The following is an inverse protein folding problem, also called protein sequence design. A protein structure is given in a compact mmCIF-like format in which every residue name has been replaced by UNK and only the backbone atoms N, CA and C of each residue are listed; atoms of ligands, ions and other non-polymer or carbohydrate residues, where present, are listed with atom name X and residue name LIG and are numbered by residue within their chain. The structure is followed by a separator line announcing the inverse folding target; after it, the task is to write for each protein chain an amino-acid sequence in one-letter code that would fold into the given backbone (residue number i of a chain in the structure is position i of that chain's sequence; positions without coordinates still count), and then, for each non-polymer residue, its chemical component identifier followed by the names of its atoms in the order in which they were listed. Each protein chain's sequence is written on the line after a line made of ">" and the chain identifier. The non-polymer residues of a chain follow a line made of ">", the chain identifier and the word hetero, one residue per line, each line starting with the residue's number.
data_IF_555863376595
#
_entry.id   IF_555863376595
#
_cell.length_a   1.000
_cell.length_b   1.000
_cell.length_c   1.000
_cell.angle_alpha   90.00
_cell.angle_beta   90.00
_cell.angle_gamma   90.00
#
_symmetry.space_group_name_H-M   'P 1'
#
loop_
_entity.id
_entity.type
_entity.pdbx_description
1 polymer ?
#
# COMPACT_ATOMS: atom_id res chain seq x y z
N UNK A 1 8.07 -7.67 -11.14
CA UNK A 1 9.34 -8.60 -10.64
C UNK A 1 9.02 -8.41 -9.15
N UNK A 2 9.08 -9.84 -8.81
CA UNK A 2 8.49 -10.36 -7.60
C UNK A 2 9.86 -10.00 -6.86
N UNK A 3 9.97 -9.18 -5.34
CA UNK A 3 10.96 -9.23 -4.71
C UNK A 3 10.72 -10.08 -3.12
N UNK A 4 9.16 -10.11 -2.21
CA UNK A 4 9.11 -11.40 -1.86
C UNK A 4 7.85 -11.78 -1.69
N UNK A 5 8.02 -13.02 -1.62
CA UNK A 5 6.35 -13.87 -1.41
C UNK A 5 5.94 -14.62 -0.34
N UNK A 6 5.12 -14.37 0.61
CA UNK A 6 4.89 -14.87 1.22
C UNK A 6 3.22 -15.70 1.37
N UNK A 7 2.66 -16.07 2.34
CA UNK A 7 1.06 -16.58 1.95
C UNK A 7 0.45 -15.81 1.91
N UNK A 8 0.53 -14.50 2.38
CA UNK A 8 -0.46 -13.86 3.03
C UNK A 8 0.15 -12.46 2.33
N UNK A 9 0.81 -12.30 1.52
CA UNK A 9 1.65 -11.07 0.66
C UNK A 9 2.15 -11.37 -0.53
N UNK A 10 2.15 -10.83 -1.56
CA UNK A 10 4.12 -10.46 -2.28
C UNK A 10 3.95 -9.28 -2.53
N UNK A 11 5.21 -8.67 -2.80
CA UNK A 11 5.87 -7.57 -2.84
C UNK A 11 6.44 -7.30 -3.90
N UNK A 12 6.74 -6.64 -4.82
CA UNK A 12 6.74 -6.97 -6.37
C UNK A 12 7.07 -5.64 -6.85
N UNK A 13 8.28 -5.17 -7.65
CA UNK A 13 8.33 -4.15 -8.72
C UNK A 13 6.98 -4.32 -9.67
N UNK A 14 6.05 -3.43 -9.98
CA UNK A 14 5.96 -3.03 -11.36
C UNK A 14 6.62 -2.22 -12.27
N UNK A 15 7.15 -2.73 -13.34
CA UNK A 15 7.57 -1.81 -14.00
C UNK A 15 6.61 -1.11 -15.12
N UNK A 16 5.50 -0.99 -15.59
CA UNK A 16 4.85 -0.55 -16.08
C UNK A 16 4.43 0.46 -15.75
N UNK A 17 4.08 0.89 -14.38
CA UNK A 17 3.92 1.86 -13.77
C UNK A 17 4.76 2.41 -12.72
N UNK A 18 6.19 2.05 -13.01
CA UNK A 18 7.28 1.99 -12.14
C UNK A 18 6.59 2.41 -10.51
N UNK A 19 6.11 1.67 -9.67
CA UNK A 19 5.68 1.22 -8.48
C UNK A 19 6.11 0.23 -7.86
N UNK A 20 6.16 0.02 -6.46
CA UNK A 20 5.97 -0.78 -5.49
C UNK A 20 4.73 -1.56 -5.21
N UNK A 21 4.42 -2.62 -5.87
CA UNK A 21 3.21 -3.11 -5.41
C UNK A 21 3.22 -3.92 -4.61
N UNK A 22 2.10 -4.02 -3.46
CA UNK A 22 2.24 -4.87 -2.61
C UNK A 22 0.59 -5.19 -2.61
N UNK A 23 0.86 -6.54 -3.09
CA UNK A 23 -0.76 -7.42 -2.91
C UNK A 23 -0.62 -8.29 -2.09
N UNK A 24 -1.94 -7.73 -1.27
CA UNK A 24 -2.42 -8.69 0.17
C UNK A 24 -3.29 -9.95 -0.73
N UNK A 25 -2.77 -11.32 0.37
CA UNK A 25 -3.67 -12.39 -0.25
C UNK A 25 -4.36 -13.15 0.55
N UNK A 26 -4.09 -12.24 2.04
CA UNK A 26 -5.61 -12.59 3.50
C UNK A 26 -5.12 -11.85 4.45
N UNK A 27 -5.53 -12.42 5.65
CA UNK A 27 -5.60 -11.79 6.55
C UNK A 27 -3.77 -11.97 6.95
N UNK A 28 -3.32 -11.20 7.67
CA UNK A 28 -2.12 -10.76 8.20
C UNK A 28 -2.15 -10.52 10.06
N UNK A 29 -1.45 -11.39 10.68
CA UNK A 29 -1.00 -10.84 12.14
C UNK A 29 -0.42 -9.44 11.77
N UNK A 30 -0.30 -8.11 13.07
CA UNK A 30 0.28 -7.53 12.85
C UNK A 30 1.72 -7.24 13.27
N UNK A 31 2.60 -8.21 13.45
CA UNK A 31 3.71 -8.58 12.98
C UNK A 31 4.10 -8.81 11.54
N UNK A 32 3.27 -9.78 10.90
CA UNK A 32 3.55 -10.13 9.44
C UNK A 32 3.47 -8.35 8.04
N UNK A 33 2.27 -8.16 8.64
CA UNK A 33 1.28 -6.65 7.74
C UNK A 33 2.84 -5.74 8.32
N UNK A 34 3.38 -5.30 9.34
CA UNK A 34 4.47 -4.64 9.42
C UNK A 34 5.86 -4.89 8.88
N UNK A 35 6.07 -6.48 8.91
CA UNK A 35 7.21 -7.00 8.01
C UNK A 35 7.08 -6.70 6.90
N UNK A 36 5.74 -6.82 5.97
CA UNK A 36 5.48 -6.83 4.66
C UNK A 36 5.36 -5.08 4.12
N UNK A 37 5.27 -4.57 5.40
CA UNK A 37 5.36 -3.19 4.89
C UNK A 37 6.78 -2.31 5.12
N UNK A 38 7.46 -2.97 5.47
CA UNK A 38 8.93 -2.56 6.04
C UNK A 38 9.71 -2.91 5.10
N UNK A 39 9.50 -4.49 4.15
CA UNK A 39 10.28 -4.91 2.93
C UNK A 39 9.70 -4.11 2.25
N UNK A 40 8.28 -3.45 1.72
CA UNK A 40 8.21 -2.25 0.92
C UNK A 40 9.08 -1.20 0.90
N UNK A 41 8.72 -0.53 2.13
CA UNK A 41 9.42 0.25 2.56
C UNK A 41 11.07 0.64 1.97
N UNK A 42 11.46 -1.13 2.28
CA UNK A 42 12.86 -1.05 1.48
C UNK A 42 12.86 -1.40 0.39
N UNK A 43 12.43 -1.73 -0.80
CA UNK A 43 11.70 -2.11 -1.91
C UNK A 43 11.89 -0.04 -2.86
N UNK A 44 11.03 0.15 -2.30
CA UNK A 44 10.78 1.93 -2.64
C UNK A 44 12.07 2.32 -2.21
N UNK A 45 13.13 2.29 -1.53
CA UNK A 45 14.30 2.64 -1.15
C UNK A 45 15.23 2.67 -2.44
N UNK A 46 14.76 1.37 -2.59
CA UNK A 46 16.40 0.76 -3.16
C UNK A 46 15.76 0.86 -5.35
N UNK A 47 14.50 1.03 -5.15
CA UNK A 47 13.99 1.47 -6.88
C UNK A 47 14.33 2.73 -6.89
N UNK A 48 14.23 3.41 -5.42
CA UNK A 48 13.78 4.85 -5.53
C UNK A 48 12.46 5.67 -6.35
N UNK A 49 11.57 4.45 -5.79
CA UNK A 49 10.10 4.46 -6.29
C UNK A 49 9.60 5.91 -5.48
N UNK A 50 8.77 6.67 -6.48
CA UNK A 50 7.77 7.71 -6.66
C UNK A 50 6.21 7.02 -6.31
N UNK A 51 6.25 6.24 -6.80
CA UNK A 51 4.90 5.67 -6.62
C UNK A 51 4.75 3.86 -6.21
N UNK A 52 3.71 3.53 -5.23
CA UNK A 52 3.37 2.49 -4.49
C UNK A 52 1.81 2.53 -4.80
N UNK A 53 1.49 0.94 -4.69
CA UNK A 53 0.06 0.09 -5.31
C UNK A 53 -0.23 -0.42 -4.58
N UNK A 54 -0.98 -0.26 -3.61
CA UNK A 54 -1.63 -1.64 -2.50
C UNK A 54 -3.16 -2.05 -3.13
N UNK A 55 -2.77 -3.70 -3.50
CA UNK A 55 -3.94 -4.58 -3.82
C UNK A 55 -3.80 -5.26 -2.48
N UNK A 56 -5.29 -4.42 -1.99
CA UNK A 56 -5.58 -4.99 -1.01
C UNK A 56 -7.24 -5.78 -1.19
N UNK A 57 -7.60 -6.01 -1.63
CA UNK A 57 -8.68 -6.87 -2.78
C UNK A 57 -9.00 -8.16 -1.83
N UNK A 58 -8.02 -8.94 -1.60
CA UNK A 58 -8.08 -9.84 -0.25
C UNK A 58 -7.80 -9.84 0.90
N UNK A 59 -7.35 -8.73 0.96
CA UNK A 59 -6.51 -8.23 2.46
C UNK A 59 -7.59 -8.60 3.54
N UNK A 60 -7.17 -9.26 4.36
CA UNK A 60 -8.46 -9.44 6.29
C UNK A 60 -8.18 -8.01 6.36
N UNK A 61 -9.45 -7.79 7.41
CA UNK A 61 -9.58 -6.89 8.54
C UNK A 61 -7.97 -6.71 9.32
N UNK A 62 -7.94 -4.97 9.32
CA UNK A 62 -6.51 -4.84 9.96
C UNK A 62 -7.14 -4.30 11.49
N UNK A 63 -6.21 -4.16 12.33
CA UNK A 63 -6.72 -3.87 13.87
C UNK A 63 -6.72 -2.56 14.04
N UNK A 64 -6.87 -1.72 15.11
CA UNK A 64 -6.73 -0.16 15.02
C UNK A 64 -5.30 0.00 15.32
N UNK A 65 -4.65 -0.77 16.23
CA UNK A 65 -3.09 -0.77 16.13
C UNK A 65 -2.08 -0.42 15.05
N UNK A 66 -2.78 -1.70 14.33
CA UNK A 66 -2.20 -1.49 12.75
C UNK A 66 -2.41 -0.17 11.62
N UNK A 67 -3.66 0.31 12.11
CA UNK A 67 -4.02 1.26 11.17
C UNK A 67 -3.13 2.94 11.88
N UNK A 68 -3.03 2.63 12.97
CA UNK A 68 -2.24 3.87 13.51
C UNK A 68 -0.93 3.52 13.38
N UNK A 69 -0.31 2.80 13.45
CA UNK A 69 1.22 2.72 12.91
C UNK A 69 1.26 2.81 12.02
N UNK A 70 0.39 2.31 10.74
CA UNK A 70 0.38 2.52 8.92
C UNK A 70 0.81 4.37 9.45
N UNK A 71 -0.62 4.80 10.12
CA UNK A 71 -0.22 6.54 9.46
C UNK A 71 0.76 7.08 10.21
N UNK A 72 1.03 6.59 11.63
CA UNK A 72 1.73 7.71 12.35
C UNK A 72 3.78 7.29 12.21
N UNK A 73 4.12 5.65 11.60
CA UNK A 73 5.21 5.43 11.39
C UNK A 73 5.06 5.05 9.78
N UNK A 74 4.42 4.30 9.16
CA UNK A 74 4.69 3.79 8.02
C UNK A 74 4.66 4.63 7.00
N UNK A 75 3.23 5.51 6.79
CA UNK A 75 3.42 6.69 5.82
C UNK A 75 4.33 7.95 6.04
N UNK A 76 4.73 8.49 7.29
CA UNK A 76 5.70 9.83 7.17
C UNK A 76 6.67 9.07 6.80
N UNK A 77 7.18 7.41 6.56
CA UNK A 77 9.10 7.20 6.69
C UNK A 77 8.45 6.81 4.65
N UNK A 78 7.47 6.53 4.37
CA UNK A 78 7.41 6.55 2.84
C UNK A 78 7.01 7.11 2.21
N UNK A 79 6.48 8.52 2.83
CA UNK A 79 6.93 10.10 2.12
C UNK A 79 8.30 10.62 2.08
N UNK A 80 8.83 10.41 3.36
CA UNK A 80 10.73 10.88 3.07
C UNK A 80 11.51 10.44 2.67
N UNK A 81 10.80 8.55 1.44
CA UNK A 81 11.76 8.39 0.55
C UNK A 81 11.14 8.90 -0.50
N UNK A 82 10.53 9.90 -1.08
CA UNK A 82 10.28 10.73 -2.18
C UNK A 82 8.93 9.91 -2.89
N UNK A 83 8.10 9.20 -2.29
CA UNK A 83 6.91 8.25 -2.78
C UNK A 83 5.83 9.34 -2.72
N UNK A 84 5.24 10.05 -3.44
CA UNK A 84 3.82 10.90 -3.73
C UNK A 84 3.07 10.45 -4.10
N UNK A 85 2.74 9.09 -4.48
CA UNK A 85 1.17 8.65 -5.36
C UNK A 85 1.28 7.32 -4.04
N UNK A 86 0.38 6.99 -3.70
CA UNK A 86 -0.58 5.83 -3.21
C UNK A 86 -1.85 5.57 -3.72
N UNK A 87 -1.96 4.44 -4.42
CA UNK A 87 -2.96 3.86 -4.86
C UNK A 87 -3.42 2.39 -3.92
N UNK A 88 -4.45 2.56 -3.78
CA UNK A 88 -5.13 1.43 -3.31
C UNK A 88 -6.20 0.90 -3.95
N UNK A 89 -6.23 -0.92 -4.36
CA UNK A 89 -7.13 -1.02 -4.48
C UNK A 89 -8.24 -1.54 -2.76
N UNK A 90 -9.58 -1.46 -2.90
CA UNK A 90 -10.38 -1.63 -2.25
C UNK A 90 -10.45 -3.11 -1.59
N UNK A 91 -10.74 -3.55 -0.61
CA UNK A 91 -10.93 -5.08 -0.15
C UNK A 91 -12.32 -5.12 -0.90
N UNK A 92 -12.63 -6.89 -0.97
CA UNK A 92 -13.82 -7.21 -1.55
C UNK A 92 -14.38 -7.38 -0.02
N UNK A 93 -14.01 -7.40 0.75
CA UNK A 93 -14.74 -7.75 2.11
C UNK A 93 -15.52 -5.96 2.68
N UNK A 94 -16.62 -6.13 2.97
CA UNK A 94 -17.37 -4.65 3.39
C UNK A 94 -16.74 -4.57 4.74
N UNK A 95 -16.34 -5.38 5.57
CA UNK A 95 -15.57 -5.32 6.79
C UNK A 95 -14.36 -4.71 6.55
N UNK A 96 -13.66 -5.64 5.68
CA UNK A 96 -11.69 -5.03 5.86
C UNK A 96 -12.02 -3.39 5.00
N UNK A 97 -13.12 -3.21 3.88
CA UNK A 97 -13.03 -1.97 3.04
C UNK A 97 -13.22 -1.11 4.25
N UNK A 98 -14.75 -1.44 5.20
CA UNK A 98 -14.49 0.02 6.33
C UNK A 98 -13.60 0.15 7.14
N UNK A 99 -12.93 -1.00 7.56
CA UNK A 99 -11.27 -0.56 8.08
C UNK A 99 -10.64 -0.06 7.60
N UNK A 100 -9.94 -0.44 6.19
CA UNK A 100 -9.15 0.45 5.63
C UNK A 100 -9.64 2.19 5.64
N UNK A 101 -11.04 2.22 5.03
CA UNK A 101 -11.26 3.36 4.59
C UNK A 101 -11.17 4.40 6.05
N UNK A 102 -11.37 3.72 6.97
CA UNK A 102 -11.17 4.47 8.30
C UNK A 102 -9.80 4.97 8.86
N UNK A 103 -8.53 4.71 7.92
CA UNK A 103 -7.51 4.81 8.56
C UNK A 103 -6.65 5.38 7.40
N UNK A 104 -7.16 5.47 5.63
CA UNK A 104 -6.33 6.32 4.90
C UNK A 104 -6.75 7.71 4.78
N UNK A 105 -7.96 7.93 5.44
CA UNK A 105 -7.86 9.27 5.55
C UNK A 105 -7.42 10.11 6.75
N UNK A 106 -6.63 9.98 7.73
CA UNK A 106 -5.95 10.70 8.42
C UNK A 106 -4.87 11.24 8.42
N UNK A 107 -3.96 10.44 7.62
CA UNK A 107 -2.51 11.24 7.23
C UNK A 107 -2.79 12.36 6.15
N UNK A 108 -2.54 13.21 6.34
CA UNK A 108 -2.54 14.37 5.57
C UNK A 108 -0.92 15.26 5.68
N UNK A 109 -0.07 15.21 4.61
CA UNK A 109 0.88 15.15 3.83
C UNK A 109 0.74 15.83 2.74
N UNK A 110 0.97 17.31 2.56
CA UNK A 110 0.64 17.97 1.22
C UNK A 110 1.32 17.52 -0.26
N UNK A 111 2.67 16.77 0.13
CA UNK A 111 2.87 16.25 -1.28
C UNK A 111 2.68 14.58 -1.61
N UNK A 112 2.28 13.77 -0.33
CA UNK A 112 1.49 12.72 -0.62
C UNK A 112 0.39 12.22 -0.93
N UNK A 113 -0.20 11.98 -2.41
CA UNK A 113 -1.52 12.00 -2.54
C UNK A 113 -1.75 10.71 -2.23
N UNK A 114 -2.79 10.08 -1.65
CA UNK A 114 -3.48 8.77 -1.65
C UNK A 114 -5.24 8.67 -2.69
N UNK A 115 -5.20 7.70 -3.36
CA UNK A 115 -6.32 7.33 -4.12
C UNK A 115 -6.65 6.27 -3.84
N UNK A 116 -7.93 5.83 -4.35
CA UNK A 116 -8.60 4.69 -3.85
C UNK A 116 -9.48 4.00 -5.40
N UNK A 117 -9.66 2.23 -5.77
CA UNK A 117 -10.30 2.55 -6.36
C UNK A 117 -10.86 0.57 -6.19
N UNK A 118 -11.62 0.43 -7.25
CA UNK A 118 -12.36 -0.91 -7.03
C UNK A 118 -11.41 -2.08 -7.98
N UNK A 119 -10.82 -1.41 -8.89
CA UNK A 119 -9.90 -2.58 -9.66
C UNK A 119 -8.09 -1.87 -10.09
N UNK A 120 -7.65 -2.57 -10.08
CA UNK A 120 -5.79 -2.87 -10.75
C UNK A 120 -5.77 -1.92 -11.42
N UNK A 121 -6.62 -1.86 -12.65
CA UNK A 121 -6.64 -1.49 -14.04
C UNK A 121 -6.54 0.31 -14.10
N UNK A 122 -8.17 0.64 -13.06
CA UNK A 122 -8.58 1.75 -12.57
C UNK A 122 -7.12 2.65 -11.92
N UNK A 123 -6.09 1.80 -10.75
CA UNK A 123 -5.58 2.38 -10.18
C UNK A 123 -4.25 2.51 -10.77
N UNK A 124 -3.38 1.15 -11.77
CA UNK A 124 -2.34 1.70 -12.54
C UNK A 124 -2.49 2.85 -13.55
N UNK A 125 -3.89 3.16 -14.22
CA UNK A 125 -4.09 3.90 -14.79
C UNK A 125 -3.77 5.47 -14.29
N UNK A 126 -4.69 5.45 -13.10
CA UNK A 126 -3.99 6.84 -11.95
C UNK A 126 -2.82 7.29 -11.97
N UNK A 127 -1.92 6.08 -11.57
CA UNK A 127 -0.88 6.05 -10.86
C UNK A 127 -0.20 6.75 -12.51
N UNK A 128 0.28 5.87 -13.43
CA UNK A 128 0.25 6.26 -14.76
C UNK A 128 0.10 8.29 -15.12
N UNK A 129 -0.96 8.50 -14.76
CA UNK A 129 -1.54 9.92 -15.05
C UNK A 129 -1.03 10.91 -14.27
N UNK A 130 -0.56 10.45 -12.56
CA UNK A 130 0.29 11.18 -12.18
C UNK A 130 1.79 11.77 -12.34
N UNK A 131 1.73 11.95 -13.46
CA UNK A 131 2.97 12.42 -13.71
C UNK A 131 3.63 14.29 -13.46
#
# INVERSE_FOLDING_TARGET
>A
MIHFDERWVTISWDADVQAVLVEWKGFAESKDLRSALDTALDLLRKRKATRCLGDCRRAGPTTQDDQRWANESWLPRTAALGVRQIAYVLPRSAVARMSLMRSVFRFEDQDLVQAHFDDIDAARAWLLSQG
#
